data_IF_479789862042
#
_entry.id   IF_479789862042
#
_cell.length_a   1.000
_cell.length_b   1.000
_cell.length_c   1.000
_cell.angle_alpha   90.00
_cell.angle_beta   90.00
_cell.angle_gamma   90.00
#
_symmetry.space_group_name_H-M   'P 1'
#
loop_
_entity.id
_entity.type
_entity.pdbx_description
1 polymer ?
#
# COMPACT_ATOMS: atom_id res chain seq x y z
N UNK A 1 20.19 20.94 24.70
CA UNK A 1 19.95 19.69 23.83
C UNK A 1 18.83 20.43 23.21
N UNK A 2 18.96 20.23 21.45
CA UNK A 2 17.77 21.26 20.65
C UNK A 2 16.34 20.27 20.52
N UNK A 3 15.67 20.76 21.41
CA UNK A 3 14.05 20.18 21.39
C UNK A 3 13.21 20.66 20.06
N UNK A 4 13.00 19.63 19.09
CA UNK A 4 12.21 19.52 17.93
C UNK A 4 10.65 19.75 18.32
N UNK A 5 10.15 20.17 17.57
CA UNK A 5 8.45 20.01 18.15
C UNK A 5 8.37 19.03 16.94
N UNK A 6 7.41 17.84 17.60
CA UNK A 6 6.81 16.95 16.29
C UNK A 6 6.31 17.04 15.06
N UNK A 7 5.48 18.60 15.62
CA UNK A 7 4.78 19.01 14.36
C UNK A 7 5.83 19.45 13.01
N UNK A 8 6.76 19.44 13.69
CA UNK A 8 7.73 20.63 12.37
C UNK A 8 8.39 19.46 11.52
N UNK A 9 8.52 17.91 12.31
CA UNK A 9 9.00 16.76 11.89
C UNK A 9 7.95 16.02 11.39
N UNK A 10 6.47 16.75 10.72
CA UNK A 10 5.11 15.29 10.29
C UNK A 10 5.68 15.17 8.89
N UNK A 11 4.65 14.14 8.41
CA UNK A 11 4.90 13.68 7.31
C UNK A 11 4.80 14.37 6.08
N UNK A 12 4.54 15.62 5.90
CA UNK A 12 4.15 16.79 4.88
C UNK A 12 5.71 17.34 4.51
N UNK A 13 6.39 17.67 5.01
CA UNK A 13 7.80 17.58 4.10
C UNK A 13 8.47 16.59 3.85
N UNK A 14 8.24 15.34 3.97
CA UNK A 14 8.91 14.48 3.63
C UNK A 14 8.12 14.04 1.86
N UNK A 15 6.74 13.94 1.87
CA UNK A 15 6.22 13.99 0.68
C UNK A 15 6.41 14.97 -0.45
N UNK A 16 7.14 16.47 0.37
CA UNK A 16 7.36 17.83 -0.58
C UNK A 16 8.91 17.14 -1.32
N UNK A 17 9.26 16.86 -0.45
CA UNK A 17 10.78 16.06 -0.69
C UNK A 17 10.84 14.92 -1.79
N UNK A 18 9.78 14.18 -1.38
CA UNK A 18 9.37 13.11 -2.57
C UNK A 18 8.76 13.27 -3.48
N UNK A 19 7.73 14.47 -3.83
CA UNK A 19 7.26 15.12 -5.15
C UNK A 19 8.76 15.82 -6.07
N UNK A 20 9.38 16.22 -5.26
CA UNK A 20 10.55 16.70 -5.60
C UNK A 20 11.77 16.11 -6.48
N UNK A 21 11.47 15.16 -5.94
CA UNK A 21 12.62 13.85 -6.73
C UNK A 21 11.60 13.41 -7.52
N UNK A 22 10.58 13.20 -8.11
CA UNK A 22 9.82 12.69 -8.83
C UNK A 22 10.44 13.08 -10.79
N UNK A 23 10.76 12.19 -11.54
CA UNK A 23 10.99 12.45 -12.84
C UNK A 23 10.18 13.91 -13.13
N UNK A 24 11.22 14.71 -13.99
CA UNK A 24 11.37 15.92 -14.78
C UNK A 24 9.95 16.09 -15.90
N UNK A 25 9.38 14.84 -16.04
CA UNK A 25 8.59 15.05 -17.18
C UNK A 25 6.98 14.72 -16.53
N UNK A 26 6.81 14.50 -15.08
CA UNK A 26 6.27 14.40 -14.64
C UNK A 26 5.78 16.39 -14.18
N UNK A 27 4.71 16.66 -14.03
CA UNK A 27 4.57 18.39 -14.51
C UNK A 27 4.36 18.81 -12.88
N UNK A 28 4.40 20.62 -13.18
CA UNK A 28 3.97 21.19 -11.97
C UNK A 28 2.27 20.61 -11.45
N UNK A 29 1.71 20.41 -12.41
CA UNK A 29 0.57 20.14 -12.28
C UNK A 29 0.02 18.63 -12.05
N UNK A 30 0.40 17.75 -11.80
CA UNK A 30 0.64 16.32 -11.60
C UNK A 30 1.09 16.14 -10.31
N UNK A 31 2.21 17.26 -10.33
CA UNK A 31 3.07 17.14 -8.87
C UNK A 31 1.55 17.97 -8.04
N UNK A 32 1.29 19.21 -8.22
CA UNK A 32 0.37 19.63 -7.41
C UNK A 32 -1.07 19.02 -7.31
N UNK A 33 -1.23 18.44 -8.20
CA UNK A 33 -2.54 16.95 -8.14
C UNK A 33 -2.44 16.93 -6.78
N UNK A 34 -1.45 15.43 -6.76
CA UNK A 34 -0.58 14.62 -6.15
C UNK A 34 -0.74 15.26 -4.68
N UNK A 35 -0.11 16.26 -4.53
CA UNK A 35 -0.06 17.04 -2.99
C UNK A 35 -1.26 17.55 -2.51
N UNK A 36 -2.26 18.09 -3.68
CA UNK A 36 -3.56 18.39 -2.86
C UNK A 36 -4.53 16.81 -2.60
N UNK A 37 -4.69 15.83 -3.29
CA UNK A 37 -4.52 14.72 -2.43
C UNK A 37 -3.98 14.38 -0.97
N UNK A 38 -2.79 14.37 -1.20
CA UNK A 38 -2.16 14.22 -0.02
C UNK A 38 -2.37 14.84 1.21
N UNK A 39 -2.80 16.37 0.98
CA UNK A 39 -2.82 17.47 1.74
C UNK A 39 -4.02 17.27 2.55
N UNK A 40 -5.53 16.55 2.20
CA UNK A 40 -6.57 16.26 2.85
C UNK A 40 -7.13 15.11 3.02
N UNK A 41 -6.67 13.77 1.70
CA UNK A 41 -7.18 12.62 2.26
C UNK A 41 -6.00 11.65 3.50
N UNK A 42 -4.67 12.55 3.04
CA UNK A 42 -3.69 11.91 4.83
C UNK A 42 -4.07 12.15 6.07
N UNK A 43 -4.42 13.29 6.10
CA UNK A 43 -4.83 13.75 7.63
C UNK A 43 -6.16 13.56 8.12
N UNK A 44 -7.26 12.99 7.14
CA UNK A 44 -8.63 12.44 7.59
C UNK A 44 -8.07 10.68 7.73
N UNK A 45 -7.55 10.10 6.74
CA UNK A 45 -6.99 8.88 7.07
C UNK A 45 -6.28 8.58 8.32
N UNK A 46 -5.82 9.57 8.18
CA UNK A 46 -4.69 9.39 9.96
C UNK A 46 -5.81 9.22 10.97
N UNK A 47 -6.38 10.38 10.83
CA UNK A 47 -7.24 10.24 11.84
C UNK A 47 -8.22 9.55 12.63
N UNK A 48 -8.85 8.59 11.83
CA UNK A 48 -9.78 7.57 11.40
C UNK A 48 -8.69 6.41 11.56
N UNK A 49 -7.86 6.39 11.42
CA UNK A 49 -6.66 4.89 11.70
C UNK A 49 -6.65 5.04 13.28
N UNK A 50 -5.95 6.41 13.80
CA UNK A 50 -5.65 6.54 15.68
C UNK A 50 -7.07 6.62 16.29
N UNK A 51 -8.35 6.53 15.44
CA UNK A 51 -9.16 6.77 16.61
C UNK A 51 -10.74 5.46 16.36
N UNK A 52 -10.76 4.89 15.38
CA UNK A 52 -11.60 4.25 14.91
C UNK A 52 -10.81 3.02 14.86
N UNK A 53 -9.66 2.72 14.34
CA UNK A 53 -8.89 1.40 14.31
C UNK A 53 -8.05 1.04 15.30
N UNK A 54 -7.82 -0.55 16.06
CA UNK A 54 -6.93 -0.90 16.39
C UNK A 54 -5.72 -1.36 15.46
N UNK A 55 -4.65 -0.84 15.76
CA UNK A 55 -3.61 -1.72 14.86
C UNK A 55 -2.47 -2.93 14.66
N UNK A 56 -2.56 -3.57 14.11
CA UNK A 56 -2.13 -4.89 14.19
C UNK A 56 -0.61 -4.70 14.93
N UNK A 57 0.38 -3.58 14.38
CA UNK A 57 1.41 -2.78 15.43
C UNK A 57 1.80 -1.84 15.50
N UNK A 58 1.84 -0.88 16.52
CA UNK A 58 2.14 0.12 16.69
C UNK A 58 2.69 0.82 15.43
N UNK A 59 2.92 2.16 15.08
CA UNK A 59 3.35 2.80 14.13
C UNK A 59 3.37 4.27 14.39
N UNK A 60 4.01 4.81 13.31
CA UNK A 60 4.10 6.43 13.31
C UNK A 60 3.29 6.83 12.32
N UNK A 61 3.15 8.30 12.32
CA UNK A 61 2.06 8.81 10.76
C UNK A 61 3.37 8.72 9.89
N UNK A 62 4.44 9.05 9.66
CA UNK A 62 5.32 9.91 9.23
C UNK A 62 5.80 8.11 8.65
N UNK A 63 6.11 7.13 9.21
CA UNK A 63 6.46 6.19 8.94
C UNK A 63 5.12 5.46 7.61
N UNK A 64 3.65 5.70 8.04
CA UNK A 64 2.77 4.92 7.02
C UNK A 64 2.26 5.76 6.12
N UNK A 65 2.85 7.13 5.87
CA UNK A 65 3.11 8.10 4.81
C UNK A 65 4.31 7.88 4.10
N UNK A 66 5.45 7.83 4.65
CA UNK A 66 6.63 7.18 3.87
C UNK A 66 6.28 5.74 3.15
N UNK A 67 5.88 4.65 3.76
CA UNK A 67 5.13 3.50 3.09
C UNK A 67 3.99 3.77 1.76
N UNK A 68 3.24 4.52 1.77
CA UNK A 68 2.19 5.26 0.72
C UNK A 68 3.44 5.76 -0.19
N UNK A 69 4.08 6.39 -0.12
CA UNK A 69 5.03 6.91 -1.24
C UNK A 69 6.03 5.91 -1.60
N UNK A 70 6.49 4.93 -0.95
CA UNK A 70 7.00 3.67 -1.43
C UNK A 70 6.54 2.71 -2.12
N UNK A 71 5.13 2.51 -2.15
CA UNK A 71 3.73 1.96 -2.66
C UNK A 71 3.66 2.68 -3.99
N UNK A 72 3.16 3.70 -3.54
CA UNK A 72 3.33 4.67 -5.08
C UNK A 72 4.39 4.56 -5.71
N UNK A 73 5.87 5.08 -5.22
CA UNK A 73 6.93 5.24 -6.51
C UNK A 73 7.30 3.54 -6.96
N UNK A 74 7.18 2.46 -6.05
CA UNK A 74 7.46 1.25 -6.63
C UNK A 74 6.44 0.36 -8.14
N UNK A 75 5.11 0.80 -7.59
CA UNK A 75 4.00 0.78 -9.28
C UNK A 75 4.11 1.56 -9.79
N UNK A 76 4.30 2.81 -9.82
CA UNK A 76 3.98 4.00 -10.59
C UNK A 76 5.95 3.51 -12.05
N UNK A 77 5.95 2.57 -11.88
CA UNK A 77 7.38 2.52 -13.11
C UNK A 77 7.01 3.00 -14.40
N UNK A 78 5.59 2.62 -15.32
CA UNK A 78 5.57 3.33 -16.27
C UNK A 78 5.38 4.62 -16.36
N UNK A 79 4.55 5.29 -15.09
CA UNK A 79 4.68 6.84 -14.69
C UNK A 79 5.98 7.62 -14.48
N UNK A 80 7.05 6.70 -14.71
CA UNK A 80 8.53 7.54 -14.10
C UNK A 80 9.16 7.16 -15.53
N UNK A 81 8.76 6.45 -16.59
CA UNK A 81 9.34 6.33 -18.11
C UNK A 81 8.17 7.06 -18.82
N UNK A 82 9.48 8.08 -19.18
CA UNK A 82 9.15 9.68 -20.29
C UNK A 82 8.47 9.07 -21.10
N UNK A 83 8.58 8.16 -21.92
CA UNK A 83 7.78 7.87 -22.89
C UNK A 83 6.19 6.72 -23.18
N UNK A 84 6.13 6.06 -21.44
CA UNK A 84 4.95 5.52 -21.08
C UNK A 84 4.19 6.55 -20.67
N UNK A 85 4.61 7.53 -20.47
CA UNK A 85 3.76 8.72 -19.49
C UNK A 85 3.55 9.48 -20.71
N UNK A 86 4.17 9.70 -22.26
CA UNK A 86 3.95 10.49 -22.88
C UNK A 86 2.83 9.97 -23.70
N UNK A 87 2.63 8.50 -23.76
CA UNK A 87 1.68 7.90 -24.44
C UNK A 87 0.03 7.68 -23.49
N UNK A 88 0.69 8.01 -22.37
CA UNK A 88 -1.26 7.83 -21.73
C UNK A 88 -1.73 9.21 -21.49
N UNK A 89 -0.93 10.04 -21.87
CA UNK A 89 -1.57 11.55 -22.17
C UNK A 89 -2.96 11.85 -20.79
N UNK A 90 -4.37 12.05 -21.49
CA UNK A 90 -5.32 12.14 -20.32
C UNK A 90 -5.03 10.57 -19.21
N UNK A 91 -4.99 9.59 -19.46
CA UNK A 91 -4.95 8.81 -18.59
C UNK A 91 -3.46 8.71 -17.69
N UNK A 92 -2.80 9.72 -17.95
CA UNK A 92 -1.82 9.30 -16.72
C UNK A 92 -2.52 9.98 -15.44
N UNK A 93 -3.45 10.93 -15.67
CA UNK A 93 -4.26 11.09 -14.24
C UNK A 93 -4.87 10.33 -13.19
N UNK A 94 -5.46 9.77 -14.16
CA UNK A 94 -6.65 8.17 -13.91
C UNK A 94 -5.33 7.32 -13.34
N UNK A 95 -4.13 6.94 -13.69
CA UNK A 95 -3.28 6.05 -13.53
C UNK A 95 -2.44 6.67 -11.56
N UNK A 96 -1.88 7.90 -11.86
CA UNK A 96 -1.38 8.35 -10.56
C UNK A 96 -2.64 8.21 -9.81
N UNK A 97 -4.49 8.63 -9.84
CA UNK A 97 -4.90 8.68 -8.68
C UNK A 97 -5.35 7.53 -8.24
N UNK A 98 -5.63 6.50 -9.15
CA UNK A 98 -5.42 4.72 -8.68
C UNK A 98 -4.37 3.88 -7.99
N UNK A 99 -3.26 4.47 -8.88
CA UNK A 99 -2.19 4.10 -7.35
C UNK A 99 -1.82 4.91 -6.17
N UNK A 100 -2.49 6.08 -6.16
CA UNK A 100 -2.18 6.70 -4.83
C UNK A 100 -3.35 5.61 -4.13
N UNK A 101 -4.79 5.70 -4.48
CA UNK A 101 -5.68 5.19 -3.48
C UNK A 101 -5.01 3.75 -2.91
N UNK A 102 -4.62 2.80 -4.29
CA UNK A 102 -4.59 1.52 -4.12
C UNK A 102 -2.97 2.35 -2.86
N UNK A 103 -1.88 2.61 -3.15
CA UNK A 103 -1.33 2.73 -1.95
C UNK A 103 -1.62 3.71 -0.69
N UNK A 104 -2.47 3.96 -0.86
CA UNK A 104 -3.37 4.47 0.68
C UNK A 104 -3.98 3.53 1.33
N UNK A 105 -4.49 2.67 0.64
CA UNK A 105 -4.90 1.10 1.47
C UNK A 105 -3.93 -0.11 1.34
N UNK A 106 -2.72 0.13 0.87
CA UNK A 106 -2.09 -0.88 1.42
C UNK A 106 -1.15 -0.29 2.23
N UNK A 107 -0.74 0.80 2.60
CA UNK A 107 0.30 1.73 3.28
C UNK A 107 -1.19 1.57 4.76
N UNK A 108 -1.94 2.99 4.76
CA UNK A 108 -2.42 3.40 5.83
C UNK A 108 -3.69 2.54 6.35
N UNK A 109 -4.59 2.15 5.13
CA UNK A 109 -5.42 1.07 5.54
C UNK A 109 -4.90 -0.43 5.93
N UNK A 110 -3.66 -1.25 5.44
CA UNK A 110 -3.52 -2.40 6.06
C UNK A 110 -2.90 -2.40 7.42
N UNK A 111 -2.79 -1.26 7.88
CA UNK A 111 -2.54 -1.46 9.69
C UNK A 111 -3.51 -2.09 10.47
N UNK A 112 -4.91 -1.55 9.96
CA UNK A 112 -6.32 -2.56 10.60
C UNK A 112 -5.88 -3.60 10.76
N UNK A 113 -5.79 -3.86 12.13
CA UNK A 113 -5.99 -5.63 12.64
C UNK A 113 -6.89 -6.76 12.31
N UNK A 114 -8.14 -5.67 12.05
CA UNK A 114 -9.44 -7.23 12.01
C UNK A 114 -9.89 -6.51 11.20
N UNK A 115 -10.44 -7.88 10.32
CA UNK A 115 -11.55 -7.86 8.86
C UNK A 115 -12.50 -6.84 9.38
N UNK A 116 -13.09 -7.03 10.41
CA UNK A 116 -14.03 -5.84 10.97
C UNK A 116 -13.90 -3.91 10.79
N UNK A 117 -12.34 -3.90 11.44
CA UNK A 117 -11.67 -2.44 10.83
C UNK A 117 -11.03 -2.20 9.40
N UNK A 118 -11.06 -3.32 9.11
CA UNK A 118 -11.19 -3.08 7.10
C UNK A 118 -12.28 -3.47 6.52
N UNK A 119 -13.35 -3.66 6.92
CA UNK A 119 -14.83 -3.08 6.76
C UNK A 119 -15.09 -1.37 6.98
N UNK A 120 -14.58 -1.53 8.37
CA UNK A 120 -15.03 0.43 8.70
C UNK A 120 -13.88 1.02 7.82
N UNK A 121 -13.09 0.98 7.11
CA UNK A 121 -11.80 1.57 6.79
C UNK A 121 -12.47 1.32 5.31
N UNK A 122 -12.67 0.44 4.59
CA UNK A 122 -13.55 0.47 3.18
C UNK A 122 -14.24 1.41 3.39
N UNK A 123 -15.48 0.93 4.06
CA UNK A 123 -16.63 2.06 4.50
C UNK A 123 -15.93 4.24 4.05
N UNK A 124 -14.80 4.04 4.83
CA UNK A 124 -14.41 4.83 5.30
C UNK A 124 -13.46 5.49 3.96
N UNK A 125 -12.54 5.17 3.07
CA UNK A 125 -12.44 5.49 2.17
C UNK A 125 -12.83 6.12 1.00
N UNK A 126 -14.35 4.95 0.79
CA UNK A 126 -15.38 5.53 -0.33
C UNK A 126 -16.18 6.19 0.07
N UNK A 127 -16.46 6.72 1.27
CA UNK A 127 -17.23 7.53 1.67
C UNK A 127 -16.11 9.15 1.06
N UNK A 128 -14.77 8.92 1.71
CA UNK A 128 -13.79 9.85 1.55
C UNK A 128 -13.26 9.98 -0.70
N UNK A 129 -13.22 9.08 -0.97
CA UNK A 129 -13.26 9.29 -2.25
C UNK A 129 -14.50 10.18 -2.81
N UNK A 130 -15.57 9.73 -2.18
CA UNK A 130 -16.62 10.31 -3.14
C UNK A 130 -17.20 11.78 -2.22
N UNK A 131 -16.00 12.33 -1.39
CA UNK A 131 -16.64 13.63 -0.65
C UNK A 131 -17.88 13.85 -0.18
N UNK A 132 -18.20 11.95 0.64
CA UNK A 132 -19.21 11.96 1.34
C UNK A 132 -19.19 11.93 2.71
N UNK A 133 -17.35 12.42 3.48
CA UNK A 133 -17.53 12.14 5.04
C UNK A 133 -18.18 12.66 6.00
N UNK A 134 -18.80 13.75 5.74
CA UNK A 134 -19.97 14.30 6.49
C UNK A 134 -21.19 13.56 6.72
N UNK A 135 -21.44 12.42 5.80
CA UNK A 135 -22.42 11.30 6.17
C UNK A 135 -21.75 10.22 6.37
N UNK A 136 -20.78 9.83 6.63
CA UNK A 136 -19.72 9.13 7.44
C UNK A 136 -20.16 8.35 8.80
N UNK A 137 -20.68 7.57 9.18
CA UNK A 137 -20.76 7.06 10.50
C UNK A 137 -19.79 6.48 10.90
N UNK A 138 -18.57 7.29 11.63
CA UNK A 138 -17.63 6.51 12.55
C UNK A 138 -17.84 5.32 13.49
N UNK A 139 -17.27 4.46 13.52
CA UNK A 139 -17.38 3.38 14.64
C UNK A 139 -17.32 4.10 16.46
N UNK A 140 -16.52 4.74 16.03
CA UNK A 140 -15.94 5.31 17.17
C UNK A 140 -17.29 6.52 17.82
N UNK A 141 -17.99 7.19 16.99
CA UNK A 141 -18.96 8.41 16.74
C UNK A 141 -18.37 9.65 16.27
N UNK A 142 -17.08 9.66 15.73
CA UNK A 142 -16.23 10.96 15.12
C UNK A 142 -17.01 10.88 13.94
N UNK A 143 -17.19 12.88 13.57
CA UNK A 143 -18.00 13.08 12.79
C UNK A 143 -17.10 13.64 11.95
N UNK A 144 -16.84 13.70 10.45
CA UNK A 144 -15.82 14.14 9.77
C UNK A 144 -16.71 15.48 9.04
N UNK A 145 -17.06 16.39 9.69
CA UNK A 145 -17.67 17.38 8.96
C UNK A 145 -17.10 18.71 9.44
N UNK A 146 -15.29 18.70 9.31
CA UNK A 146 -14.64 19.71 9.78
C UNK A 146 -14.57 20.72 8.52
N UNK A 147 -14.10 21.90 8.50
CA UNK A 147 -13.84 22.48 7.07
C UNK A 147 -12.33 21.72 6.70
N UNK A 148 -11.86 21.12 7.51
CA UNK A 148 -10.06 20.45 6.94
C UNK A 148 -10.32 18.98 7.05
N UNK A 149 -11.52 18.49 6.65
CA UNK A 149 -11.66 17.05 6.49
C UNK A 149 -11.84 16.95 5.07
N UNK A 150 -12.61 18.05 4.82
CA UNK A 150 -13.18 18.31 3.08
C UNK A 150 -12.94 19.53 2.53
N UNK A 151 -11.59 20.40 2.60
CA UNK A 151 -11.51 21.73 2.36
C UNK A 151 -12.25 22.44 0.90
N UNK A 152 -12.80 23.33 1.04
CA UNK A 152 -13.33 23.84 0.02
C UNK A 152 -12.95 23.72 -1.62
N UNK A 153 -11.63 24.00 -1.62
CA UNK A 153 -10.44 23.48 -2.69
C UNK A 153 -10.05 22.63 -2.45
N UNK A 154 -10.13 21.27 -1.98
CA UNK A 154 -9.58 19.84 -1.89
C UNK A 154 -9.55 19.37 -3.85
N UNK A 155 -8.37 18.77 -3.56
CA UNK A 155 -8.36 18.16 -4.81
C UNK A 155 -9.40 16.71 -5.30
N UNK A 156 -10.86 16.57 -6.04
CA UNK A 156 -11.54 15.41 -5.84
C UNK A 156 -10.86 14.01 -6.97
N UNK A 157 -10.92 12.97 -6.48
CA UNK A 157 -10.77 12.05 -7.21
C UNK A 157 -11.97 11.68 -8.55
N UNK A 158 -10.93 11.79 -9.76
CA UNK A 158 -11.37 11.26 -11.26
C UNK A 158 -11.32 9.92 -11.44
N UNK A 159 -10.58 9.45 -11.14
CA UNK A 159 -10.44 8.02 -11.37
C UNK A 159 -11.28 6.46 -10.22
N UNK A 160 -12.18 6.05 -11.11
CA UNK A 160 -13.11 5.00 -10.44
C UNK A 160 -12.80 4.67 -9.45
N UNK A 161 -13.58 4.49 -8.69
CA UNK A 161 -12.94 3.56 -7.15
C UNK A 161 -12.91 2.19 -7.53
N UNK A 162 -12.39 0.75 -6.65
CA UNK A 162 -12.54 -0.27 -6.86
C UNK A 162 -14.09 -0.92 -6.78
N UNK A 163 -14.39 -1.24 -7.32
CA UNK A 163 -16.23 -1.96 -7.20
C UNK A 163 -16.97 -2.53 -6.33
N UNK A 164 -17.71 -1.95 -5.75
CA UNK A 164 -18.02 -2.35 -3.83
C UNK A 164 -19.33 -3.20 -4.89
N UNK A 165 -19.56 -4.36 -4.06
CA UNK A 165 -20.50 -5.60 -4.19
C UNK A 165 -20.46 -6.82 -3.90
N UNK A 166 -21.29 -8.26 -3.47
CA UNK A 166 -21.01 -9.13 -3.39
C UNK A 166 -20.24 -9.06 -2.04
N UNK A 167 -20.10 -8.46 -1.05
CA UNK A 167 -19.20 -8.36 0.29
C UNK A 167 -17.63 -7.99 -0.13
N UNK A 168 -17.69 -7.60 -1.11
CA UNK A 168 -16.33 -7.83 -1.72
C UNK A 168 -15.46 -5.73 -0.95
N UNK A 169 -14.33 -5.93 -0.49
CA UNK A 169 -14.18 -4.33 -0.31
C UNK A 169 -12.37 -3.87 -1.10
N UNK A 170 -12.24 -2.72 -0.54
CA UNK A 170 -11.12 -2.21 -1.42
C UNK A 170 -9.97 -3.12 -1.31
N UNK A 171 -9.19 -4.11 -0.54
CA UNK A 171 -8.44 -5.12 -0.28
C UNK A 171 -8.95 -6.16 -1.39
N UNK A 172 -9.64 -6.36 -1.80
CA UNK A 172 -9.82 -7.45 -3.13
C UNK A 172 -9.62 -7.13 -4.48
N UNK A 173 -9.29 -5.85 -4.92
CA UNK A 173 -8.73 -5.66 -5.78
C UNK A 173 -7.01 -5.54 -5.86
N UNK A 174 -7.03 -5.01 -7.35
CA UNK A 174 -5.75 -4.10 -7.83
C UNK A 174 -5.71 -3.40 -8.95
N UNK A 175 -5.52 -2.47 -8.92
CA UNK A 175 -4.96 -1.29 -10.08
C UNK A 175 -4.22 -1.91 -11.14
N UNK A 176 -4.72 -2.53 -12.58
CA UNK A 176 -3.99 -2.68 -13.81
C UNK A 176 -4.21 -1.95 -14.89
N UNK A 177 -2.53 -1.22 -14.84
CA UNK A 177 -2.23 -0.35 -15.93
C UNK A 177 -2.26 -0.58 -17.63
N UNK A 178 -2.40 -1.83 -17.56
CA UNK A 178 -2.77 -2.16 -19.04
C UNK A 178 -4.16 -2.28 -19.57
N UNK A 179 -5.09 -2.23 -18.25
CA UNK A 179 -6.13 -2.06 -18.83
C UNK A 179 -7.13 -1.17 -18.32
N UNK A 180 -6.45 -0.34 -17.66
CA UNK A 180 -6.88 1.15 -17.29
C UNK A 180 -8.02 0.99 -16.09
N UNK A 181 -7.96 -0.52 -15.15
CA UNK A 181 -9.32 -0.92 -14.18
C UNK A 181 -8.34 -1.74 -13.22
N UNK A 182 -9.51 -1.30 -12.58
CA UNK A 182 -9.69 -2.44 -11.48
C UNK A 182 -9.84 -3.89 -11.09
N UNK A 183 -8.71 -4.89 -11.53
CA UNK A 183 -8.90 -6.42 -11.26
C UNK A 183 -8.82 -6.55 -9.98
N UNK A 184 -9.70 -8.43 -9.66
CA UNK A 184 -9.47 -8.88 -8.56
C UNK A 184 -8.55 -9.60 -8.07
N UNK A 185 -8.28 -9.74 -7.06
CA UNK A 185 -6.97 -10.84 -6.29
C UNK A 185 -7.53 -12.09 -7.17
N UNK A 186 -8.48 -12.68 -6.93
CA UNK A 186 -9.19 -13.92 -7.26
C UNK A 186 -8.95 -14.30 -9.04
N UNK A 187 -8.95 -13.30 -9.73
CA UNK A 187 -8.69 -13.73 -11.16
C UNK A 187 -6.98 -14.32 -11.35
N UNK A 188 -6.12 -14.14 -10.01
CA UNK A 188 -4.43 -14.24 -9.82
C UNK A 188 -4.32 -15.72 -9.67
N UNK A 189 -5.37 -15.55 -8.39
CA UNK A 189 -5.62 -17.06 -7.94
C UNK A 189 -5.40 -18.08 -8.66
N UNK A 190 -4.44 -18.63 -9.55
CA UNK A 190 -4.17 -20.03 -10.53
C UNK A 190 -2.95 -19.85 -11.56
N UNK A 191 -2.83 -18.17 -11.86
CA UNK A 191 -2.42 -17.75 -13.04
C UNK A 191 -0.38 -17.63 -12.85
N UNK A 192 -0.21 -18.07 -11.55
CA UNK A 192 1.44 -18.90 -11.47
C UNK A 192 1.73 -19.54 -12.48
N UNK A 193 2.43 -19.53 -12.78
CA UNK A 193 2.54 -20.46 -13.73
C UNK A 193 3.31 -21.93 -12.97
N UNK A 194 1.77 -22.82 -13.30
CA UNK A 194 1.61 -24.35 -12.91
C UNK A 194 0.04 -24.00 -12.22
N UNK A 195 -0.54 -23.49 -13.19
CA UNK A 195 -2.30 -24.28 -13.41
C UNK A 195 -2.48 -25.30 -13.25
N UNK A 196 -2.72 -26.02 -11.77
CA UNK A 196 -2.39 -28.06 -11.61
C UNK A 196 -2.24 -27.24 -9.80
N UNK A 197 -3.15 -28.10 -9.45
CA UNK A 197 -3.51 -28.98 -8.22
C UNK A 197 -2.41 -29.88 -7.95
N UNK A 198 -0.83 -29.68 -8.54
CA UNK A 198 -0.15 -30.65 -8.68
C UNK A 198 1.00 -30.39 -7.48
N UNK A 199 0.33 -30.89 -6.43
CA UNK A 199 1.36 -30.45 -5.19
C UNK A 199 2.13 -31.76 -5.54
N UNK A 200 3.63 -31.41 -5.21
CA UNK A 200 4.23 -32.68 -6.11
C UNK A 200 3.72 -33.38 -4.89
N UNK A 201 4.15 -35.30 -5.53
CA UNK A 201 4.11 -36.11 -4.51
C UNK A 201 5.44 -36.61 -3.57
N UNK A 202 6.08 -35.84 -3.75
CA UNK A 202 7.26 -35.82 -2.91
C UNK A 202 7.66 -34.25 -2.21
N UNK A 203 6.66 -33.16 -2.30
CA UNK A 203 6.46 -32.03 -1.16
C UNK A 203 6.53 -32.30 0.34
N UNK A 204 7.37 -32.19 0.82
CA UNK A 204 7.34 -32.15 2.50
C UNK A 204 6.31 -30.88 3.16
N UNK A 205 5.53 -32.10 3.48
CA UNK A 205 4.40 -30.69 3.81
C UNK A 205 4.43 -29.14 4.52
N UNK A 206 5.66 -29.24 5.19
CA UNK A 206 6.28 -28.17 5.46
C UNK A 206 6.56 -27.49 4.80
N UNK A 207 6.65 -27.42 3.29
CA UNK A 207 7.42 -26.39 1.99
C UNK A 207 5.47 -26.19 1.24
N UNK A 208 4.91 -26.60 1.34
CA UNK A 208 3.77 -26.42 0.71
C UNK A 208 2.92 -24.87 1.02
N UNK A 209 2.99 -24.32 0.00
CA UNK A 209 2.45 -22.76 0.10
C UNK A 209 0.92 -23.16 -0.89
N UNK A 210 0.03 -23.61 0.10
CA UNK A 210 -1.11 -23.30 -1.27
C UNK A 210 -1.52 -21.73 -1.41
N UNK A 211 -2.03 -21.36 -2.90
CA UNK A 211 -2.25 -20.13 -3.38
C UNK A 211 -3.58 -19.86 -2.78
N UNK A 212 -3.65 -18.68 -2.12
CA UNK A 212 -5.24 -17.91 -1.37
C UNK A 212 -4.50 -16.42 -1.63
N UNK A 213 -6.15 -16.10 -1.72
CA UNK A 213 -5.71 -14.41 -2.01
C UNK A 213 -4.65 -14.00 -1.40
N UNK A 214 -4.58 -14.05 -0.38
CA UNK A 214 -3.44 -13.02 0.77
C UNK A 214 -1.87 -13.68 0.28
N UNK A 215 -1.77 -15.02 0.10
CA UNK A 215 -0.62 -15.15 -0.56
C UNK A 215 -0.37 -14.52 -1.90
N UNK A 216 -1.17 -14.44 -3.10
CA UNK A 216 -1.23 -13.66 -4.19
C UNK A 216 -0.94 -11.81 -3.80
N UNK A 217 -1.64 -11.13 -2.69
CA UNK A 217 -1.43 -10.03 -2.72
C UNK A 217 0.09 -9.70 -1.77
N UNK A 218 0.99 -10.59 -0.57
CA UNK A 218 1.72 -10.55 -0.46
C UNK A 218 3.02 -11.13 -1.45
N UNK A 219 2.51 -11.56 -2.12
CA UNK A 219 3.57 -11.78 -3.17
C UNK A 219 4.27 -10.64 -4.38
N UNK A 220 2.52 -10.09 -4.50
CA UNK A 220 2.28 -8.62 -5.50
C UNK A 220 3.50 -7.84 -4.90
N UNK A 221 2.91 -7.47 -3.26
CA UNK A 221 3.78 -6.54 -2.68
C UNK A 221 4.94 -6.44 -2.51
N UNK A 222 5.61 -8.14 -1.93
CA UNK A 222 7.00 -8.36 -2.13
C UNK A 222 7.49 -7.93 -3.36
N UNK A 223 7.22 -8.07 -4.46
CA UNK A 223 7.55 -8.13 -5.64
C UNK A 223 7.85 -6.40 -6.07
N UNK A 224 6.74 -6.14 -6.05
CA UNK A 224 6.90 -4.36 -6.08
C UNK A 224 7.91 -3.69 -5.18
N UNK A 225 7.76 -3.72 -4.01
CA UNK A 225 8.86 -3.37 -3.12
C UNK A 225 10.07 -3.46 -3.11
N UNK A 226 10.33 -5.19 -3.55
CA UNK A 226 11.65 -5.39 -3.60
C UNK A 226 12.53 -5.10 -4.34
N UNK A 227 11.84 -5.10 -5.89
CA UNK A 227 12.47 -4.87 -7.30
C UNK A 227 12.92 -3.24 -6.86
N UNK A 228 11.60 -2.25 -6.09
CA UNK A 228 11.82 -1.17 -6.15
C UNK A 228 13.03 -0.89 -5.04
N UNK A 229 13.71 -1.86 -4.56
CA UNK A 229 15.01 -1.66 -3.33
C UNK A 229 14.26 -0.90 -2.37
N UNK A 230 12.49 -1.27 -1.76
CA UNK A 230 11.96 -0.66 -0.86
C UNK A 230 12.45 -1.78 0.44
N UNK A 231 12.37 -1.49 1.78
CA UNK A 231 12.41 -1.90 2.67
C UNK A 231 10.97 -2.38 3.43
N UNK A 232 10.52 -4.03 3.75
CA UNK A 232 8.63 -4.45 4.04
C UNK A 232 9.22 -4.78 5.35
N UNK A 233 7.91 -4.81 5.54
CA UNK A 233 7.33 -5.61 6.90
C UNK A 233 6.57 -6.48 7.25
N UNK A 234 6.46 -7.27 7.53
CA UNK A 234 5.33 -8.44 7.06
C UNK A 234 5.10 -9.03 8.55
N UNK A 235 4.01 -8.37 9.56
CA UNK A 235 3.40 -8.88 10.81
C UNK A 235 2.13 -9.54 10.47
N UNK A 236 2.34 -10.63 11.74
CA UNK A 236 1.32 -11.02 12.07
C UNK A 236 1.68 -12.27 13.07
N UNK A 237 0.38 -13.48 13.12
CA UNK A 237 0.64 -14.36 14.40
C UNK A 237 1.77 -15.60 13.98
N UNK A 238 1.73 -16.22 14.94
CA UNK A 238 3.37 -17.30 14.78
C UNK A 238 2.44 -18.14 13.51
N UNK A 239 2.94 -18.67 12.62
CA UNK A 239 2.51 -20.03 12.21
C UNK A 239 1.91 -19.50 10.93
N UNK A 240 1.44 -19.01 10.79
CA UNK A 240 1.40 -18.35 9.16
C UNK A 240 1.92 -18.51 8.16
N UNK A 241 2.85 -18.58 7.79
CA UNK A 241 3.63 -18.92 7.11
C UNK A 241 4.91 -18.06 6.03
N UNK A 242 4.27 -16.76 6.64
CA UNK A 242 4.88 -15.22 6.48
C UNK A 242 6.48 -15.87 6.18
N UNK A 243 7.13 -15.83 7.08
CA UNK A 243 9.05 -16.36 6.75
C UNK A 243 8.94 -17.28 5.75
N UNK A 244 8.07 -18.56 5.35
CA UNK A 244 8.33 -19.47 4.30
C UNK A 244 8.14 -18.63 2.89
N UNK A 245 6.57 -17.81 3.35
CA UNK A 245 6.90 -17.16 1.83
C UNK A 245 7.46 -15.94 1.06
N UNK A 246 8.12 -14.94 2.45
CA UNK A 246 9.71 -14.12 2.05
C UNK A 246 10.44 -14.94 1.68
N UNK A 247 11.15 -16.47 1.94
CA UNK A 247 12.27 -16.83 2.03
C UNK A 247 12.14 -17.42 0.42
N UNK A 248 10.32 -18.11 0.05
CA UNK A 248 10.49 -18.52 -1.63
C UNK A 248 10.89 -17.65 -2.26
N UNK A 249 9.99 -16.30 -2.24
CA UNK A 249 10.34 -15.61 -2.79
C UNK A 249 11.63 -14.77 -3.07
N UNK A 250 12.70 -14.62 -1.91
CA UNK A 250 13.77 -14.42 -2.22
C UNK A 250 14.62 -14.90 -2.93
N UNK A 251 14.38 -16.65 -2.25
CA UNK A 251 15.53 -17.57 -3.50
C UNK A 251 14.80 -17.86 -4.58
N UNK A 252 13.66 -16.96 -4.98
CA UNK A 252 13.20 -17.45 -6.70
C UNK A 252 13.70 -16.48 -7.40
N UNK A 253 14.52 -15.06 -7.15
CA UNK A 253 14.96 -14.18 -7.71
C UNK A 253 16.01 -14.49 -8.36
N UNK A 254 16.24 -13.43 -9.61
CA UNK A 254 17.41 -13.77 -10.68
C UNK A 254 18.93 -13.69 -9.74
N UNK A 255 19.40 -14.97 -10.40
CA UNK A 255 21.09 -15.07 -9.40
C UNK A 255 22.05 -13.97 -10.11
N UNK A 256 21.74 -13.74 -11.45
CA UNK A 256 22.43 -12.50 -12.05
C UNK A 256 22.51 -11.50 -11.57
N UNK A 257 21.25 -11.34 -10.96
CA UNK A 257 20.99 -9.70 -10.42
C UNK A 257 21.12 -9.38 -8.55
N UNK A 258 20.37 -10.69 -8.28
CA UNK A 258 20.67 -10.99 -6.83
C UNK A 258 21.45 -11.52 -5.88
N UNK A 259 22.15 -11.73 -4.83
CA UNK A 259 22.58 -12.52 -4.11
C UNK A 259 21.58 -13.07 -3.43
N UNK A 260 22.21 -14.29 -2.90
CA UNK A 260 21.60 -15.72 -2.28
C UNK A 260 21.11 -14.87 -0.71
N UNK A 261 19.90 -15.02 -0.45
CA UNK A 261 19.26 -13.91 0.79
C UNK A 261 20.50 -14.52 2.06
N UNK A 262 21.12 -13.26 2.76
CA UNK A 262 21.76 -13.71 3.86
C UNK A 262 20.66 -13.95 5.48
N UNK A 263 20.08 -14.51 6.19
CA UNK A 263 18.64 -15.03 6.97
C UNK A 263 19.56 -14.65 8.08
N UNK A 264 19.23 -13.64 8.87
CA UNK A 264 19.32 -12.97 10.06
C UNK A 264 18.18 -13.63 11.24
N UNK A 265 18.05 -14.71 12.19
CA UNK A 265 17.46 -14.26 13.06
C UNK A 265 17.61 -14.12 14.20
N UNK A 266 16.30 -13.27 14.49
CA UNK A 266 16.49 -12.63 16.02
C UNK A 266 15.84 -13.30 17.00
N UNK A 267 16.44 -13.08 18.25
CA UNK A 267 16.17 -13.83 19.50
C UNK A 267 16.23 -13.23 20.78
N UNK A 268 15.42 -13.65 22.06
CA UNK A 268 15.70 -12.98 22.69
C UNK A 268 17.11 -12.54 23.74
N UNK A 269 18.25 -13.23 22.72
CA UNK A 269 19.26 -13.46 22.84
C UNK A 269 20.46 -12.44 22.34
N UNK A 270 19.76 -11.96 21.17
CA UNK A 270 20.82 -11.47 20.18
C UNK A 270 20.65 -9.56 20.40
N UNK A 271 22.02 -9.69 20.42
CA UNK A 271 22.56 -8.57 20.64
C UNK A 271 22.89 -7.34 19.75
N UNK A 272 23.01 -5.77 19.45
CA UNK A 272 23.46 -5.43 18.60
C UNK A 272 24.41 -5.91 17.59
N UNK A 273 25.75 -6.18 18.26
CA UNK A 273 27.17 -6.46 17.80
C UNK A 273 26.96 -8.28 17.14
N UNK A 274 26.06 -8.80 17.08
CA UNK A 274 25.40 -10.04 16.29
C UNK A 274 25.27 -9.85 15.14
N UNK A 275 24.38 -8.51 15.01
CA UNK A 275 24.25 -8.29 13.42
C UNK A 275 24.86 -7.16 13.15
N UNK A 276 26.21 -6.73 13.30
CA UNK A 276 27.29 -5.51 12.75
C UNK A 276 28.06 -6.70 12.07
#
# INVERSE_FOLDING_TARGET
>A
MVYLEPHQLGWRPLVLSWLDALPSHIDRGDKAHLLGLFDWLVPATLRFIRRDVAEGAPSLDGQLVTSLMRNFSALSGHLSDAAQYAALEVRARLHMESIFVFSLVWSLGVSCATNAHRKHFDRFVRAAAACELPAYESPSGERYTLPEDIPDRHVTLTSPMMPSGGGATVYDFRFDAAQDAWVPWSADVGGGSGGGSDLPADATFRKLIVPTSDTVRYAYMLDALVKAGCPLLLVGPTGTGKSVLVQKYLYALPADEYVAPNVVGFSARTSANMTQ
#
